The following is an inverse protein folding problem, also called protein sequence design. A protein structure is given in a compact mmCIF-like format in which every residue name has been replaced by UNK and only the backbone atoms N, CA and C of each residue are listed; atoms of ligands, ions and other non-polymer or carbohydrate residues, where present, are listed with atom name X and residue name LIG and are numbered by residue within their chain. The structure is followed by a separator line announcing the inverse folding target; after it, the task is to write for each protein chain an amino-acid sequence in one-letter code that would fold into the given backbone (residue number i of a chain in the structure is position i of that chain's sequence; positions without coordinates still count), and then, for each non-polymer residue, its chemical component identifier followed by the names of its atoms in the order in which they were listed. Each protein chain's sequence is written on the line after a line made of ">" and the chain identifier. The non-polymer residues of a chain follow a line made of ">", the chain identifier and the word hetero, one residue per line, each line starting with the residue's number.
data_IF_096332912696
#
_entry.id   IF_096332912696
#
_cell.length_a   1.000
_cell.length_b   1.000
_cell.length_c   1.000
_cell.angle_alpha   90.00
_cell.angle_beta   90.00
_cell.angle_gamma   90.00
#
_symmetry.space_group_name_H-M   'P 1'
#
loop_
_entity.id
_entity.type
_entity.pdbx_description
1 polymer ?
#
# COMPACT_ATOMS: atom_id res chain seq x y z
N UNK A 1 -1.78 -7.94 9.71
CA UNK A 1 -1.50 -6.85 9.10
C UNK A 1 -1.76 -5.75 10.30
N UNK A 2 -0.67 -5.45 10.69
CA UNK A 2 -0.58 -4.24 11.90
C UNK A 2 -1.94 -3.09 11.80
N UNK A 3 -1.65 -2.28 10.65
CA UNK A 3 -2.11 -1.16 10.07
C UNK A 3 -3.11 -1.43 9.65
N UNK A 4 -4.09 -2.40 9.09
CA UNK A 4 -5.33 -2.05 8.61
C UNK A 4 -5.95 -2.17 10.02
N UNK A 5 -5.37 -3.43 11.45
CA UNK A 5 -5.87 -3.11 12.43
C UNK A 5 -6.06 -1.50 12.63
N UNK A 6 -5.15 -0.96 12.92
CA UNK A 6 -5.13 0.95 13.61
C UNK A 6 -6.25 1.28 12.99
N UNK A 7 -5.83 1.22 11.69
CA UNK A 7 -7.14 1.95 10.87
C UNK A 7 -8.62 1.45 11.16
N UNK A 8 -9.33 0.57 11.68
CA UNK A 8 -10.76 -0.09 11.85
C UNK A 8 -10.68 -0.05 13.01
N UNK A 9 -9.47 0.24 14.08
CA UNK A 9 -9.81 0.01 15.69
C UNK A 9 -10.33 1.89 16.09
N UNK A 10 -10.32 2.71 15.19
CA UNK A 10 -10.46 3.93 15.01
C UNK A 10 -9.24 4.58 15.96
N UNK A 11 -7.67 3.98 15.46
CA UNK A 11 -6.38 4.65 15.75
C UNK A 11 -6.03 5.95 15.29
N UNK A 12 -4.96 6.08 15.69
CA UNK A 12 -4.10 7.32 15.28
C UNK A 12 -4.05 7.59 13.38
N UNK A 13 -4.19 6.40 12.58
CA UNK A 13 -4.26 6.88 11.68
C UNK A 13 -6.64 6.63 10.74
N UNK A 14 -7.21 6.61 11.67
CA UNK A 14 -8.23 5.86 11.23
C UNK A 14 -8.85 7.24 10.33
N UNK A 15 -8.27 8.50 10.37
CA UNK A 15 -8.90 9.46 9.36
C UNK A 15 -8.78 9.22 7.91
N UNK A 16 -7.83 8.29 7.99
CA UNK A 16 -7.28 7.81 6.56
C UNK A 16 -7.51 6.71 5.70
N UNK A 17 -7.62 6.14 5.08
CA UNK A 17 -8.38 5.47 3.70
C UNK A 17 -6.98 4.67 3.20
N UNK A 18 -6.84 3.64 3.07
CA UNK A 18 -6.19 2.82 2.39
C UNK A 18 -6.48 1.48 1.39
N UNK A 19 -6.27 1.51 0.36
CA UNK A 19 -6.93 1.09 -0.37
C UNK A 19 -6.36 -1.10 -0.22
N UNK A 20 -7.36 -1.58 -0.86
CA UNK A 20 -7.13 -2.74 0.06
C UNK A 20 -5.68 -3.85 -1.25
N UNK A 21 -4.69 -4.23 -0.17
CA UNK A 21 -3.36 -4.64 -0.95
C UNK A 21 -3.91 -6.21 -1.35
N UNK A 22 -4.20 -6.52 -3.33
CA UNK A 22 -4.63 -7.19 -3.74
C UNK A 22 -3.13 -8.33 -4.30
N UNK A 23 -2.04 -7.42 -3.91
CA UNK A 23 -0.46 -8.17 -4.74
C UNK A 23 -0.33 -8.73 -3.50
N UNK A 24 0.97 -9.70 -3.31
CA UNK A 24 1.90 -9.94 -2.25
C UNK A 24 2.44 -9.47 -1.27
N UNK A 25 2.88 -9.54 -0.59
CA UNK A 25 3.77 -8.73 1.29
C UNK A 25 4.77 -8.10 0.25
N UNK A 26 5.08 -7.38 0.17
CA UNK A 26 6.85 -6.46 -0.46
C UNK A 26 7.58 -6.55 0.58
N UNK A 27 7.68 -6.85 1.60
CA UNK A 27 8.99 -7.29 2.82
C UNK A 27 8.68 -8.80 3.16
N UNK A 28 9.81 -9.06 3.67
CA UNK A 28 11.07 -9.24 3.31
C UNK A 28 11.76 -10.14 2.09
N UNK A 29 11.93 -9.91 0.84
CA UNK A 29 12.03 -11.13 -0.08
C UNK A 29 13.70 -10.29 -0.64
N UNK A 30 13.87 -11.35 -1.37
CA UNK A 30 15.08 -12.11 -2.01
C UNK A 30 15.41 -10.89 -3.47
N UNK A 31 16.30 -10.34 -4.13
CA UNK A 31 16.92 -9.25 -4.84
C UNK A 31 16.85 -10.21 -6.03
N UNK A 32 15.30 -10.48 -6.30
CA UNK A 32 15.19 -11.32 -7.61
C UNK A 32 13.65 -10.52 -8.01
N UNK A 33 13.33 -11.09 -9.16
CA UNK A 33 11.64 -11.17 -9.84
C UNK A 33 10.97 -11.63 -9.08
N UNK A 34 9.74 -11.46 -9.05
CA UNK A 34 8.85 -12.12 -8.31
C UNK A 34 8.94 -11.97 -6.24
N UNK A 35 7.93 -12.75 -5.81
CA UNK A 35 7.97 -12.27 -4.81
C UNK A 35 8.38 -13.51 -3.96
N UNK A 36 9.70 -13.52 -3.61
CA UNK A 36 10.26 -14.69 -2.95
C UNK A 36 11.10 -14.30 -1.52
N UNK A 37 10.21 -14.76 -0.69
CA UNK A 37 10.39 -14.57 0.90
C UNK A 37 11.78 -15.56 1.36
N UNK A 38 12.28 -14.37 2.05
CA UNK A 38 13.57 -14.89 2.89
C UNK A 38 12.98 -15.20 4.16
N UNK A 39 13.70 -15.89 4.91
CA UNK A 39 13.05 -17.05 5.92
C UNK A 39 13.84 -15.92 7.89
N UNK A 40 14.18 -14.38 7.33
CA UNK A 40 14.58 -13.77 8.62
C UNK A 40 13.96 -12.86 8.91
N UNK A 41 12.41 -12.71 8.19
CA UNK A 41 11.16 -11.79 8.71
C UNK A 41 10.15 -12.44 8.21
N UNK A 42 9.20 -12.47 8.89
CA UNK A 42 7.48 -12.71 8.57
C UNK A 42 7.11 -11.92 7.51
N UNK A 43 6.57 -12.37 6.21
CA UNK A 43 6.10 -11.21 4.90
C UNK A 43 4.81 -10.49 5.64
N UNK A 44 5.49 -9.15 4.88
CA UNK A 44 4.58 -8.30 5.45
C UNK A 44 4.68 -7.22 4.22
N UNK A 45 3.59 -6.28 4.41
CA UNK A 45 2.93 -5.08 3.73
C UNK A 45 3.89 -3.78 4.76
N UNK A 46 4.92 -3.46 4.57
CA UNK A 46 5.15 -2.60 5.16
C UNK A 46 5.27 -1.47 4.23
N UNK A 47 5.04 -1.74 2.88
CA UNK A 47 4.93 -0.41 1.79
C UNK A 47 3.23 0.33 1.77
N UNK A 48 3.13 0.97 2.12
CA UNK A 48 1.85 1.07 2.06
C UNK A 48 1.71 2.81 1.66
N UNK A 49 0.59 3.41 1.07
CA UNK A 49 0.02 4.54 0.39
C UNK A 49 -1.58 4.79 1.14
N UNK A 50 -1.43 5.89 1.90
CA UNK A 50 -2.71 6.15 2.41
C UNK A 50 -3.23 7.56 1.99
N UNK A 51 -4.70 7.83 2.38
CA UNK A 51 -5.04 9.14 1.60
C UNK A 51 -6.09 9.47 2.50
N UNK A 52 -6.45 10.87 2.58
CA UNK A 52 -7.48 11.00 3.52
C UNK A 52 -8.64 12.62 2.15
N UNK A 53 -9.57 12.63 2.63
CA UNK A 53 -10.50 13.40 1.76
C UNK A 53 -11.47 13.97 2.56
N UNK A 54 -12.29 15.36 1.99
CA UNK A 54 -13.11 15.60 2.99
C UNK A 54 -14.16 14.75 2.41
N UNK A 55 -14.48 14.82 1.60
CA UNK A 55 -15.45 13.74 0.64
C UNK A 55 -15.03 12.61 -0.30
N UNK A 56 -15.24 11.44 0.23
CA UNK A 56 -14.98 10.26 -0.43
C UNK A 56 -15.32 9.91 -1.79
N UNK A 57 -15.73 11.51 -2.67
CA UNK A 57 -16.23 11.25 -3.90
C UNK A 57 -15.03 11.93 -4.17
N UNK A 58 -14.43 12.93 -3.64
CA UNK A 58 -12.80 13.51 -4.13
C UNK A 58 -11.65 13.25 -4.50
N UNK A 59 -11.91 11.60 -4.10
CA UNK A 59 -10.49 11.05 -4.12
C UNK A 59 -10.52 9.03 -4.55
N UNK A 60 -10.30 9.19 -5.60
CA UNK A 60 -10.37 7.50 -6.20
C UNK A 60 -9.01 6.83 -6.66
N UNK A 61 -8.99 6.09 -5.26
CA UNK A 61 -7.92 5.11 -6.57
C UNK A 61 -8.24 4.04 -7.30
N UNK A 62 -7.42 4.56 -8.60
CA UNK A 62 -7.29 3.56 -9.99
C UNK A 62 -6.22 2.36 -9.87
N UNK A 63 -5.01 2.80 -9.09
CA UNK A 63 -3.99 1.76 -9.58
C UNK A 63 -3.49 1.24 -7.94
N UNK A 64 -3.29 0.40 -7.36
CA UNK A 64 -2.60 0.16 -6.33
C UNK A 64 -2.14 -1.20 -5.90
N UNK A 65 -0.64 -1.53 -6.98
CA UNK A 65 0.24 -2.63 -6.63
C UNK A 65 1.31 -2.67 -6.76
N UNK A 66 1.89 -3.83 -6.64
CA UNK A 66 3.45 -3.46 -6.04
C UNK A 66 4.28 -4.56 -7.71
N UNK A 67 5.62 -3.55 -7.50
CA UNK A 67 6.27 -3.61 -8.97
C UNK A 67 7.23 -5.24 -8.56
N UNK A 68 6.53 -6.20 -9.10
CA UNK A 68 7.38 -7.46 -8.66
C UNK A 68 8.93 -7.17 -9.50
N UNK A 69 8.96 -6.98 -10.65
CA UNK A 69 9.88 -7.30 -11.52
C UNK A 69 11.11 -6.03 -11.13
N UNK A 70 11.11 -5.33 -9.94
CA UNK A 70 12.51 -4.14 -9.83
C UNK A 70 12.79 -5.14 -8.44
N UNK A 71 13.96 -5.50 -8.41
CA UNK A 71 14.74 -6.24 -7.77
C UNK A 71 15.80 -6.26 -6.96
N UNK A 72 16.32 -5.08 -7.17
CA UNK A 72 16.99 -4.37 -6.61
C UNK A 72 17.58 -4.22 -4.88
N UNK A 73 16.28 -4.33 -4.47
CA UNK A 73 15.79 -4.13 -3.11
C UNK A 73 15.42 -5.42 -2.09
N UNK A 74 14.82 -5.66 -1.23
CA UNK A 74 14.78 -6.42 -0.58
C UNK A 74 13.17 -5.86 0.30
N UNK A 75 12.68 -5.11 -0.24
CA UNK A 75 11.13 -4.29 -0.58
C UNK A 75 10.91 -4.32 -2.15
N UNK A 76 9.45 -4.75 -2.58
CA UNK A 76 9.37 -4.67 -3.48
C UNK A 76 8.52 -3.16 -3.68
N UNK A 77 8.66 -2.01 -4.53
CA UNK A 77 8.40 -0.69 -4.62
C UNK A 77 6.73 -1.01 -4.86
N UNK A 78 6.01 -0.01 -4.24
CA UNK A 78 4.35 0.09 -4.19
C UNK A 78 4.04 1.00 -4.95
N UNK A 79 3.11 1.41 -6.43
CA UNK A 79 2.93 2.02 -6.99
C UNK A 79 1.03 2.41 -6.62
N UNK A 80 0.62 3.82 -6.36
CA UNK A 80 -0.47 4.26 -5.94
C UNK A 80 -1.02 4.64 -7.60
N UNK A 81 -2.34 5.11 -8.02
CA UNK A 81 -2.46 6.02 -9.07
C UNK A 81 -4.08 6.24 -8.35
N UNK A 82 -4.35 7.61 -8.84
CA UNK A 82 -5.67 8.09 -7.89
C UNK A 82 -6.03 8.96 -8.75
N UNK A 83 -7.71 9.10 -8.93
CA UNK A 83 -8.08 10.22 -9.58
C UNK A 83 -8.82 11.23 -8.57
N UNK A 84 -8.51 12.89 -8.77
CA UNK A 84 -8.48 13.71 -8.37
C UNK A 84 -9.76 14.44 -8.24
N UNK A 85 -10.61 15.06 -7.87
CA UNK A 85 -12.04 15.71 -8.30
C UNK A 85 -11.00 17.11 -8.01
N UNK A 86 -10.66 17.84 -8.68
CA UNK A 86 -10.52 19.46 -8.46
C UNK A 86 -12.08 20.00 -8.35
N UNK A 87 -12.14 20.72 -7.07
CA UNK A 87 -13.20 21.29 -7.11
C UNK A 87 -13.03 22.94 -8.09
N UNK A 88 -14.17 22.90 -8.70
CA UNK A 88 -14.33 24.32 -9.58
C UNK A 88 -14.66 25.14 -8.54
N UNK A 89 -13.65 26.68 -8.35
CA UNK A 89 -13.77 27.83 -7.81
C UNK A 89 -15.51 28.18 -8.19
#
# INVERSE_FOLDING_TARGET
>A
DELRRELDDGGSLATFASPPCRFPPTFKVAKKRGFFYLNSRLPSYTDRILYAASDAAEIAPTEYDAAGDVCTSDHKPLRGCFEVALGGG
#
